data_IF_538165175339
#
_entry.id   IF_538165175339
#
_cell.length_a   1.000
_cell.length_b   1.000
_cell.length_c   1.000
_cell.angle_alpha   90.00
_cell.angle_beta   90.00
_cell.angle_gamma   90.00
#
_symmetry.space_group_name_H-M   'P 1'
#
loop_
_entity.id
_entity.type
_entity.pdbx_description
1 polymer ?
#
# COMPACT_ATOMS: atom_id res chain seq x y z
N UNK A 1 -5.06 76.18 23.44
CA UNK A 1 -5.12 74.90 22.24
C UNK A 1 -4.03 74.56 21.43
N UNK A 2 -2.65 74.52 21.64
CA UNK A 2 -1.84 74.40 20.52
C UNK A 2 -1.23 73.10 21.13
N UNK A 3 -1.30 72.20 21.84
CA UNK A 3 -0.46 71.01 22.31
C UNK A 3 -1.45 69.71 21.47
N UNK A 4 -2.71 70.02 21.25
CA UNK A 4 -3.46 69.01 20.98
C UNK A 4 -3.48 69.02 19.29
N UNK A 5 -2.92 69.77 18.37
CA UNK A 5 -2.99 69.63 17.05
C UNK A 5 -1.23 68.90 16.24
N UNK A 6 -0.35 68.81 17.06
CA UNK A 6 0.69 68.24 17.12
C UNK A 6 0.48 66.42 18.08
N UNK A 7 0.25 65.99 18.17
CA UNK A 7 -0.31 64.99 19.18
C UNK A 7 -1.29 64.23 18.28
N UNK A 8 -2.19 64.83 17.58
CA UNK A 8 -3.11 64.56 16.72
C UNK A 8 -2.74 64.19 15.44
N UNK A 9 -1.79 64.90 14.56
CA UNK A 9 -0.81 64.25 13.99
C UNK A 9 -0.04 63.48 13.55
N UNK A 10 0.30 63.78 15.03
CA UNK A 10 1.72 62.34 15.30
C UNK A 10 0.96 60.66 15.27
N UNK A 11 -0.24 60.91 16.61
CA UNK A 11 -1.26 59.56 16.17
C UNK A 11 -1.81 59.40 14.72
N UNK A 12 -2.10 60.06 14.04
CA UNK A 12 -2.74 59.57 12.43
C UNK A 12 -1.66 59.06 11.80
N UNK A 13 -0.40 59.93 11.69
CA UNK A 13 0.33 59.29 10.65
C UNK A 13 1.10 57.94 11.72
N UNK A 14 1.44 57.76 12.46
CA UNK A 14 1.80 56.45 13.50
C UNK A 14 0.53 55.50 13.23
N UNK A 15 -0.73 55.57 13.21
CA UNK A 15 -1.62 54.71 13.07
C UNK A 15 -1.78 54.59 11.10
N UNK A 16 -1.52 55.46 10.21
CA UNK A 16 -1.94 55.22 8.75
C UNK A 16 -0.33 54.83 8.72
N UNK A 17 1.19 55.16 9.02
CA UNK A 17 2.18 54.12 8.92
C UNK A 17 1.98 52.33 9.43
N UNK A 18 0.85 52.36 10.26
CA UNK A 18 1.26 51.16 10.91
C UNK A 18 0.22 50.31 10.03
N UNK A 19 -1.03 51.14 9.43
CA UNK A 19 -1.63 50.47 8.41
C UNK A 19 -1.11 50.26 7.22
N UNK A 20 0.08 50.64 6.64
CA UNK A 20 1.03 50.73 5.21
C UNK A 20 1.67 48.92 5.86
N UNK A 21 2.18 48.67 7.20
CA UNK A 21 2.87 47.73 7.51
C UNK A 21 1.85 46.67 7.89
N UNK A 22 0.68 46.54 8.44
CA UNK A 22 -0.34 45.92 8.64
C UNK A 22 -1.22 45.15 7.35
N UNK A 23 -0.61 45.96 6.28
CA UNK A 23 -1.55 45.11 5.02
C UNK A 23 -0.19 44.92 3.96
N UNK A 24 0.71 44.40 4.43
CA UNK A 24 1.85 43.51 3.40
C UNK A 24 1.52 42.19 3.97
N UNK A 25 0.06 41.20 3.98
CA UNK A 25 0.19 40.20 4.28
C UNK A 25 1.52 39.16 3.57
N UNK A 26 2.63 39.28 4.16
CA UNK A 26 3.75 38.73 4.43
C UNK A 26 3.20 37.13 4.12
N UNK A 27 1.88 36.79 3.46
CA UNK A 27 1.53 35.66 3.18
C UNK A 27 2.63 34.99 1.57
N UNK A 28 3.79 34.07 1.98
CA UNK A 28 4.52 33.60 0.99
C UNK A 28 3.65 33.60 -0.16
N UNK A 29 4.58 34.47 -1.33
CA UNK A 29 3.67 34.30 -3.08
C UNK A 29 4.60 33.09 -2.98
N UNK A 30 4.15 32.00 -3.08
CA UNK A 30 4.68 30.69 -3.44
C UNK A 30 4.16 30.27 -4.75
N UNK A 31 5.02 29.99 -5.63
CA UNK A 31 4.85 29.74 -6.99
C UNK A 31 5.64 28.35 -7.22
N UNK A 32 3.82 27.29 -7.47
CA UNK A 32 4.03 26.28 -7.70
C UNK A 32 4.63 24.90 -9.22
N UNK A 33 6.04 24.75 -9.37
CA UNK A 33 5.81 24.20 -10.63
C UNK A 33 6.56 23.07 -10.37
N UNK A 34 6.11 21.83 -11.30
CA UNK A 34 7.09 20.19 -11.31
C UNK A 34 6.71 20.38 -9.57
N UNK A 35 6.10 20.04 -8.62
CA UNK A 35 5.86 19.47 -7.73
C UNK A 35 5.16 18.09 -8.02
N UNK A 36 6.26 17.04 -7.49
CA UNK A 36 5.71 15.66 -7.65
C UNK A 36 4.84 15.30 -6.59
N UNK A 37 3.93 14.39 -6.46
CA UNK A 37 3.21 13.94 -5.67
C UNK A 37 3.49 13.07 -4.47
N UNK A 38 3.07 12.21 -3.32
CA UNK A 38 3.59 11.20 -2.57
C UNK A 38 2.70 10.19 -3.96
N UNK A 39 3.58 9.44 -4.60
CA UNK A 39 3.12 7.76 -5.13
C UNK A 39 3.62 6.62 -3.57
N UNK A 40 2.74 6.04 -3.28
CA UNK A 40 2.63 5.11 -2.45
C UNK A 40 2.24 3.52 -3.45
N UNK A 41 2.75 2.44 -4.00
CA UNK A 41 2.62 1.36 -4.27
C UNK A 41 3.04 0.41 -3.45
N UNK A 42 1.99 -0.58 -3.18
CA UNK A 42 1.87 -2.32 -2.41
C UNK A 42 1.95 -2.80 -3.14
N UNK A 43 3.06 -4.24 -3.12
CA UNK A 43 2.95 -5.24 -4.32
C UNK A 43 2.38 -6.25 -3.05
N UNK A 44 1.73 -5.87 -2.01
CA UNK A 44 1.57 -7.08 -0.71
C UNK A 44 0.84 -8.44 -1.24
N UNK A 45 0.94 -9.36 -0.67
CA UNK A 45 0.75 -10.68 -1.20
C UNK A 45 -0.33 -10.64 0.13
N UNK A 46 -1.11 -11.89 -0.14
CA UNK A 46 -2.24 -12.18 1.20
C UNK A 46 -1.65 -13.46 1.88
N UNK A 47 -2.53 -13.30 2.88
CA UNK A 47 -2.28 -14.41 4.27
C UNK A 47 -2.98 -15.63 3.81
N UNK A 48 -2.28 -16.92 3.95
CA UNK A 48 -3.24 -18.09 3.88
C UNK A 48 -3.10 -18.71 5.39
N UNK A 49 -4.30 -19.10 6.08
CA UNK A 49 -4.54 -19.82 6.81
C UNK A 49 -4.64 -21.24 6.34
N UNK A 50 -3.67 -22.57 6.36
CA UNK A 50 -4.15 -23.73 6.49
C UNK A 50 -4.44 -24.56 7.75
N UNK A 51 -5.55 -24.71 7.65
CA UNK A 51 -5.95 -25.54 9.16
C UNK A 51 -5.27 -27.01 9.08
N UNK A 52 -5.81 -27.90 9.29
CA UNK A 52 -5.55 -29.45 9.88
C UNK A 52 -5.54 -29.90 8.33
N UNK A 53 -4.51 -30.53 7.49
CA UNK A 53 -4.28 -30.99 6.08
C UNK A 53 -4.45 -32.67 6.74
N UNK A 54 -5.23 -33.66 6.81
CA UNK A 54 -5.08 -34.89 6.64
C UNK A 54 -5.48 -35.70 5.89
N UNK A 55 -5.09 -36.69 5.05
CA UNK A 55 -5.20 -37.46 4.20
C UNK A 55 -6.38 -38.58 4.27
N UNK A 56 -6.57 -38.47 5.36
CA UNK A 56 -7.72 -39.50 6.04
C UNK A 56 -7.15 -41.17 6.29
N UNK A 57 -7.64 -41.82 7.24
CA UNK A 57 -7.27 -43.23 7.72
C UNK A 57 -7.05 -44.09 6.71
N UNK A 58 -6.14 -44.01 5.26
CA UNK A 58 -6.32 -44.53 3.69
C UNK A 58 -5.62 -46.17 4.45
N UNK A 59 -6.23 -47.03 4.66
CA UNK A 59 -5.61 -48.09 4.51
C UNK A 59 -6.06 -48.95 3.11
N UNK A 60 -4.87 -49.04 2.20
CA UNK A 60 -4.85 -49.75 1.23
C UNK A 60 -5.74 -51.29 0.98
N UNK A 61 -5.71 -51.88 0.11
CA UNK A 61 -6.07 -53.30 -0.07
C UNK A 61 -6.07 -54.28 0.70
N UNK A 62 -7.24 -54.42 1.39
CA UNK A 62 -7.26 -55.55 2.14
C UNK A 62 -7.68 -56.66 1.67
N UNK A 63 -6.60 -57.67 1.33
CA UNK A 63 -6.76 -58.72 0.64
C UNK A 63 -7.14 -60.63 1.41
N UNK A 64 -7.88 -61.06 1.36
CA UNK A 64 -8.18 -62.21 2.03
C UNK A 64 -7.86 -63.59 1.01
N UNK A 65 -6.89 -64.40 1.15
CA UNK A 65 -6.94 -65.25 0.59
C UNK A 65 -7.28 -66.47 1.01
N UNK A 66 -7.82 -67.57 0.30
CA UNK A 66 -8.34 -68.66 0.48
C UNK A 66 -7.33 -69.92 0.15
N UNK A 67 -7.66 -71.22 0.12
CA UNK A 67 -7.46 -72.15 -0.70
C UNK A 67 -7.20 -71.64 -2.33
N UNK A 68 -5.73 -71.68 -2.46
CA UNK A 68 -5.18 -71.35 -4.05
C UNK A 68 -5.01 -72.96 -4.59
N UNK A 69 -5.12 -73.02 -5.91
CA UNK A 69 -4.95 -73.67 -6.66
C UNK A 69 -4.33 -73.75 -7.99
N UNK A 70 -3.71 -74.80 -8.52
CA UNK A 70 -2.69 -74.16 -10.17
C UNK A 70 -1.52 -73.70 -9.91
N UNK A 71 -0.60 -73.82 -10.91
CA UNK A 71 0.43 -73.87 -11.22
C UNK A 71 1.08 -72.42 -10.38
N UNK A 72 0.33 -70.86 -10.57
CA UNK A 72 0.82 -70.01 -10.31
C UNK A 72 -0.61 -69.26 -9.99
N UNK A 73 -1.12 -69.03 -8.74
CA UNK A 73 -2.25 -68.43 -8.25
C UNK A 73 -1.31 -66.60 -8.43
N UNK A 74 -1.40 -65.94 -8.45
CA UNK A 74 -1.52 -64.36 -8.45
C UNK A 74 -2.47 -63.73 -7.60
N UNK A 75 -1.52 -62.91 -6.68
CA UNK A 75 -2.74 -62.21 -5.49
C UNK A 75 -1.74 -60.71 -6.20
N UNK A 76 -2.58 -59.86 -6.86
CA UNK A 76 -1.51 -58.45 -6.86
C UNK A 76 -2.54 -57.30 -6.36
N UNK A 77 -2.27 -56.76 -4.88
CA UNK A 77 -2.92 -56.41 -4.36
C UNK A 77 -3.15 -54.48 -4.95
N UNK A 78 -2.43 -53.95 -6.48
CA UNK A 78 -2.91 -52.98 -6.77
C UNK A 78 -1.47 -52.34 -6.64
N UNK A 79 -1.33 -51.29 -7.12
CA UNK A 79 -0.12 -49.98 -6.83
C UNK A 79 -1.12 -48.92 -6.18
N UNK A 80 -0.92 -48.68 -4.96
CA UNK A 80 -1.59 -47.64 -4.29
C UNK A 80 -1.36 -46.55 -3.62
N UNK A 81 -1.27 -45.45 -4.51
CA UNK A 81 -1.31 -43.80 -3.82
C UNK A 81 -1.98 -43.43 -3.32
N UNK A 82 -1.58 -42.77 -1.82
CA UNK A 82 -2.23 -42.05 -1.04
C UNK A 82 -1.53 -40.48 -1.04
N UNK A 83 -2.30 -39.65 -1.73
CA UNK A 83 -1.44 -38.21 -1.86
C UNK A 83 -2.28 -37.60 -1.68
N UNK A 84 -1.88 -36.67 -0.59
CA UNK A 84 -2.66 -34.82 -0.08
C UNK A 84 -1.50 -33.70 -0.37
N UNK A 85 -1.81 -33.23 -1.81
CA UNK A 85 -1.22 -32.58 -2.04
C UNK A 85 -1.89 -31.34 -2.16
N UNK A 86 -0.98 -29.92 -1.98
CA UNK A 86 -1.41 -28.81 -1.82
C UNK A 86 0.00 -27.89 -1.97
N UNK A 87 -1.02 -26.88 -3.07
CA UNK A 87 0.02 -25.58 -3.73
C UNK A 87 -0.94 -24.52 -3.07
N UNK A 88 -0.05 -23.71 -2.16
CA UNK A 88 -0.70 -22.99 -1.41
C UNK A 88 0.37 -21.71 -2.23
N UNK A 89 0.08 -20.53 -2.80
CA UNK A 89 0.51 -19.27 -3.16
C UNK A 89 -0.26 -18.15 -2.03
N UNK A 90 0.60 -17.12 -1.67
CA UNK A 90 0.22 -16.19 -1.20
C UNK A 90 0.80 -14.86 -2.19
N UNK A 91 0.76 -14.69 -3.21
CA UNK A 91 2.08 -14.20 -4.08
C UNK A 91 1.42 -12.46 -3.89
N UNK A 92 2.72 -11.52 -4.16
CA UNK A 92 2.34 -10.27 -3.85
C UNK A 92 2.89 -10.18 -5.18
N UNK A 93 2.20 -8.77 -6.00
CA UNK A 93 2.02 -8.47 -7.41
C UNK A 93 3.03 -7.40 -7.87
N UNK A 94 3.65 -7.24 -8.98
CA UNK A 94 4.88 -5.61 -9.30
C UNK A 94 4.18 -4.45 -8.76
N UNK A 95 4.38 -3.68 -8.28
CA UNK A 95 4.14 -2.44 -7.45
C UNK A 95 4.59 -1.10 -8.13
N UNK A 96 4.54 -0.32 -8.87
CA UNK A 96 4.69 0.44 -9.83
C UNK A 96 4.48 1.97 -8.74
N UNK A 97 4.94 2.71 -8.49
CA UNK A 97 4.47 4.25 -7.80
C UNK A 97 5.29 5.30 -8.58
N UNK A 98 4.16 6.43 -9.37
CA UNK A 98 5.17 7.49 -9.91
C UNK A 98 4.67 8.68 -9.68
N UNK A 99 5.36 9.23 -8.79
CA UNK A 99 5.18 10.92 -8.48
C UNK A 99 5.95 11.91 -9.36
N UNK A 100 5.91 11.81 -10.27
CA UNK A 100 6.66 12.73 -11.16
C UNK A 100 6.31 14.22 -11.38
N UNK A 101 6.41 15.13 -10.96
CA UNK A 101 6.11 16.50 -11.23
C UNK A 101 6.29 16.55 -12.81
N UNK A 102 6.72 16.03 -13.96
CA UNK A 102 6.75 16.22 -15.41
C UNK A 102 8.61 17.45 -15.68
N UNK A 103 7.88 17.78 -17.15
CA UNK A 103 8.81 18.90 -17.52
C UNK A 103 8.16 19.80 -17.53
N UNK A 104 9.15 21.19 -18.07
CA UNK A 104 8.59 21.82 -18.52
C UNK A 104 7.75 23.23 -17.80
N UNK A 105 7.52 23.05 -16.55
CA UNK A 105 7.23 23.67 -15.41
C UNK A 105 7.35 25.24 -15.54
N UNK A 106 6.26 26.17 -15.39
CA UNK A 106 6.45 27.72 -15.31
C UNK A 106 6.10 28.00 -14.00
N UNK A 107 6.60 28.16 -13.08
CA UNK A 107 5.73 29.03 -12.07
C UNK A 107 6.33 30.44 -11.81
N UNK A 108 5.67 31.35 -12.07
CA UNK A 108 5.94 33.00 -11.04
C UNK A 108 4.79 33.54 -10.44
N UNK A 109 5.20 34.12 -9.41
CA UNK A 109 4.26 35.28 -8.69
C UNK A 109 4.21 36.73 -9.89
N UNK A 110 3.48 37.20 -8.99
CA UNK A 110 2.93 38.66 -9.63
C UNK A 110 2.64 40.11 -8.85
#
# INVERSE_FOLDING_TARGET
MNFAKGVFAGAVAAVLGAKTVLAQDEGDDIASAGNGGVATADANGGAAGIGDINSGGNVGSAIAVGDTWGPDPDVYGGDILNTTALSVAVDGGTSIADATGGGNNLAFVS
#
